data_IF_365433680423
#
_entry.id   IF_365433680423
#
_cell.length_a   1.000
_cell.length_b   1.000
_cell.length_c   1.000
_cell.angle_alpha   90.00
_cell.angle_beta   90.00
_cell.angle_gamma   90.00
#
_symmetry.space_group_name_H-M   'P 1'
#
loop_
_entity.id
_entity.type
_entity.pdbx_description
1 polymer ?
#
# COMPACT_ATOMS: atom_id res chain seq x y z
N UNK A 1 -13.99 -12.40 -6.82
CA UNK A 1 -12.47 -12.31 -8.06
C UNK A 1 -11.25 -12.16 -7.45
N UNK A 2 -10.44 -12.81 -7.35
CA UNK A 2 -8.81 -12.69 -7.35
C UNK A 2 -8.02 -11.76 -8.35
N UNK A 3 -7.98 -10.76 -8.06
CA UNK A 3 -7.10 -10.12 -9.28
C UNK A 3 -5.36 -9.77 -8.76
N UNK A 4 -4.65 -10.87 -9.56
CA UNK A 4 -3.22 -10.81 -8.45
C UNK A 4 -2.86 -9.87 -10.24
N UNK A 5 -2.34 -8.51 -9.64
CA UNK A 5 -1.31 -7.84 -10.80
C UNK A 5 -0.25 -7.51 -10.49
N UNK A 6 0.31 -8.47 -11.92
CA UNK A 6 2.05 -8.89 -12.02
C UNK A 6 2.60 -7.59 -12.85
N UNK A 7 3.18 -6.66 -12.04
CA UNK A 7 4.11 -6.18 -13.21
C UNK A 7 5.41 -5.85 -12.87
N UNK A 8 6.07 -6.05 -13.82
CA UNK A 8 7.24 -6.16 -13.96
C UNK A 8 7.93 -4.19 -14.39
N UNK A 9 8.72 -3.86 -13.91
CA UNK A 9 9.03 -2.27 -14.59
C UNK A 9 10.75 -2.51 -14.08
N UNK A 10 11.64 -1.86 -15.11
CA UNK A 10 12.56 -1.11 -15.00
C UNK A 10 12.54 0.05 -15.06
N UNK A 11 13.72 0.62 -14.24
CA UNK A 11 13.48 1.56 -13.65
C UNK A 11 14.16 2.58 -14.79
N UNK A 12 13.54 4.41 -14.75
CA UNK A 12 14.10 5.80 -15.04
C UNK A 12 13.88 6.79 -14.62
N UNK A 13 14.99 7.33 -14.10
CA UNK A 13 15.19 8.48 -13.29
C UNK A 13 14.21 9.17 -13.39
N UNK A 14 13.49 9.63 -11.94
CA UNK A 14 12.62 11.23 -11.74
C UNK A 14 12.25 11.35 -9.99
N UNK A 15 13.00 12.59 -10.38
CA UNK A 15 12.98 13.01 -9.12
C UNK A 15 11.29 13.31 -8.63
N UNK A 16 10.53 12.95 -7.52
CA UNK A 16 9.66 12.97 -7.70
C UNK A 16 9.54 13.92 -6.08
N UNK A 17 8.36 15.33 -6.05
CA UNK A 17 7.80 15.68 -4.83
C UNK A 17 6.77 15.14 -4.09
N UNK A 18 7.10 14.81 -3.10
CA UNK A 18 6.24 14.38 -2.22
C UNK A 18 4.91 15.06 -2.16
N UNK A 19 3.45 14.40 -2.38
CA UNK A 19 2.53 15.17 -2.66
C UNK A 19 1.83 14.71 -1.36
N UNK A 20 1.13 15.95 -0.18
CA UNK A 20 0.40 15.99 0.71
C UNK A 20 -1.19 15.49 0.51
N UNK A 21 -1.21 15.10 1.46
CA UNK A 21 -2.75 14.15 1.35
C UNK A 21 -4.02 15.59 1.32
N UNK A 22 -5.08 15.10 1.42
CA UNK A 22 -6.02 16.22 1.05
C UNK A 22 -6.43 16.85 2.78
N UNK A 23 -5.75 16.31 4.25
CA UNK A 23 -5.86 16.48 4.86
C UNK A 23 -4.59 17.21 5.47
N UNK A 24 -3.82 17.31 4.55
CA UNK A 24 -2.59 18.37 4.55
C UNK A 24 -1.53 17.55 5.79
N UNK A 25 -1.75 16.41 5.55
CA UNK A 25 -0.53 15.25 6.82
C UNK A 25 -0.26 14.65 5.81
N UNK A 26 1.14 14.91 5.22
CA UNK A 26 2.39 13.73 5.04
C UNK A 26 2.42 12.48 5.75
N UNK A 27 2.47 11.34 5.11
CA UNK A 27 3.10 10.13 6.01
C UNK A 27 4.74 10.25 5.54
N UNK A 28 5.18 10.28 6.49
CA UNK A 28 6.87 10.11 6.33
C UNK A 28 7.05 8.67 6.70
N UNK A 29 7.13 8.27 5.42
CA UNK A 29 7.83 6.88 5.35
C UNK A 29 9.22 6.65 5.55
N UNK A 30 10.19 7.90 5.93
CA UNK A 30 11.36 7.25 6.51
C UNK A 30 11.27 6.86 7.96
N UNK A 31 10.08 6.47 8.19
CA UNK A 31 9.88 6.15 10.02
C UNK A 31 9.54 4.60 9.78
N UNK A 32 9.90 4.11 10.16
CA UNK A 32 10.24 2.27 9.93
C UNK A 32 8.84 1.66 10.70
N UNK A 33 8.27 2.58 11.62
CA UNK A 33 7.18 2.33 12.34
C UNK A 33 5.91 2.49 11.46
N UNK A 34 5.58 3.10 9.99
CA UNK A 34 5.08 3.44 8.99
C UNK A 34 5.35 2.05 8.15
N UNK A 35 5.66 1.06 7.99
CA UNK A 35 5.69 -0.10 7.40
C UNK A 35 5.57 -1.31 8.11
N UNK A 36 4.57 -1.78 7.45
CA UNK A 36 4.62 -3.80 8.25
C UNK A 36 5.69 -4.63 8.05
N UNK A 37 6.35 -4.14 7.00
CA UNK A 37 7.41 -5.01 7.14
C UNK A 37 8.37 -4.08 5.81
N UNK A 38 9.78 -3.99 5.94
CA UNK A 38 10.77 -3.77 5.56
C UNK A 38 12.25 -4.75 5.19
N UNK A 39 12.00 -5.92 4.26
CA UNK A 39 12.99 -7.06 4.35
C UNK A 39 14.54 -6.15 4.07
N UNK A 40 14.66 -5.34 4.59
CA UNK A 40 16.44 -5.33 4.55
C UNK A 40 18.04 -6.20 4.95
N UNK A 41 17.68 -7.40 5.35
CA UNK A 41 18.09 -8.49 6.08
C UNK A 41 18.62 -9.54 5.01
N UNK A 42 17.89 -9.76 3.95
CA UNK A 42 18.52 -10.33 2.99
C UNK A 42 18.38 -9.84 1.50
N UNK A 43 19.68 -9.68 0.70
CA UNK A 43 20.18 -9.26 -0.51
C UNK A 43 19.39 -10.37 -1.39
N UNK A 44 18.20 -10.15 -1.63
CA UNK A 44 17.37 -11.60 -2.74
C UNK A 44 17.74 -10.64 -4.04
N UNK A 45 17.74 -11.07 -5.52
CA UNK A 45 17.48 -10.21 -6.71
C UNK A 45 16.09 -10.02 -7.11
N UNK A 46 15.26 -9.97 -6.33
CA UNK A 46 14.15 -9.38 -6.56
C UNK A 46 13.45 -8.83 -5.16
N UNK A 47 12.46 -7.94 -5.91
CA UNK A 47 12.17 -6.76 -4.55
C UNK A 47 10.39 -7.12 -4.61
N UNK A 48 9.41 -6.74 -3.85
CA UNK A 48 7.76 -6.86 -3.55
C UNK A 48 7.28 -6.30 -3.06
N UNK A 49 6.83 -5.46 -4.01
CA UNK A 49 6.12 -4.17 -2.84
C UNK A 49 4.67 -4.39 -2.69
N UNK A 50 4.35 -4.51 -1.60
CA UNK A 50 3.36 -5.57 -1.31
C UNK A 50 2.16 -4.85 -0.42
N UNK A 51 1.14 -4.19 -1.24
CA UNK A 51 -0.29 -3.82 -0.78
C UNK A 51 -1.40 -4.32 -0.67
N UNK A 52 -1.41 -4.70 0.72
CA UNK A 52 -2.88 -5.60 1.67
C UNK A 52 -4.03 -5.03 1.02
N UNK A 53 -5.36 -5.88 1.05
CA UNK A 53 -6.42 -5.53 1.09
C UNK A 53 -7.19 -4.99 2.11
N UNK A 54 -8.25 -4.52 2.31
CA UNK A 54 -8.92 -3.85 3.27
C UNK A 54 -8.95 -4.69 4.49
N UNK A 55 -8.47 -3.86 5.42
CA UNK A 55 -7.96 -3.96 6.90
C UNK A 55 -9.12 -3.48 7.93
N UNK A 56 -8.86 -2.30 7.74
CA UNK A 56 -9.93 -1.26 8.08
C UNK A 56 -11.20 -1.26 8.00
N UNK A 57 -12.08 -1.63 8.87
CA UNK A 57 -13.62 -1.82 8.94
C UNK A 57 -14.25 -0.82 10.35
N UNK A 58 -14.95 -0.22 9.68
CA UNK A 58 -15.86 0.91 10.45
C UNK A 58 -16.77 -0.09 11.84
N UNK A 59 -16.69 0.18 12.42
CA UNK A 59 -17.80 -0.62 13.74
C UNK A 59 -19.14 0.63 14.27
N UNK A 60 -19.01 1.44 13.15
CA UNK A 60 -20.07 2.35 13.88
C UNK A 60 -20.30 3.21 12.66
N UNK A 61 -21.60 4.18 12.63
CA UNK A 61 -21.68 5.09 11.35
C UNK A 61 -20.86 6.08 11.30
N UNK A 62 -20.50 6.77 12.85
CA UNK A 62 -20.00 7.70 13.34
C UNK A 62 -18.09 7.27 13.18
N UNK A 63 -18.03 6.39 12.47
CA UNK A 63 -16.38 6.03 12.59
C UNK A 63 -16.15 6.46 10.97
N UNK A 64 -15.06 7.13 10.84
CA UNK A 64 -14.37 7.97 9.94
C UNK A 64 -14.44 6.86 8.17
N UNK A 65 -14.53 7.47 7.57
CA UNK A 65 -14.49 6.74 6.21
C UNK A 65 -13.43 6.16 5.58
N UNK A 66 -12.16 6.96 6.12
CA UNK A 66 -10.48 6.40 6.51
C UNK A 66 -9.62 6.06 7.32
N UNK A 67 -9.02 5.20 7.79
CA UNK A 67 -8.58 4.88 9.06
C UNK A 67 -7.15 5.86 9.38
N UNK A 68 -7.31 5.87 10.67
CA UNK A 68 -5.39 6.50 10.81
C UNK A 68 -4.31 5.05 10.93
N UNK A 69 -3.04 5.41 10.47
CA UNK A 69 -2.27 4.40 10.55
C UNK A 69 -1.65 3.74 11.40
N UNK A 70 -2.28 4.65 12.77
CA UNK A 70 -2.13 4.20 14.35
C UNK A 70 -3.52 2.86 14.56
N UNK A 71 -4.71 2.78 13.36
CA UNK A 71 -5.70 2.05 13.67
C UNK A 71 -5.44 0.44 14.31
N UNK A 72 -5.77 0.29 15.48
CA UNK A 72 -5.22 -1.10 15.86
C UNK A 72 -5.98 -2.21 14.99
N UNK A 73 -7.48 -2.13 14.88
CA UNK A 73 -8.04 -3.32 13.54
C UNK A 73 -7.26 -3.02 12.33
N UNK A 74 -6.91 -2.14 11.72
CA UNK A 74 -6.22 -2.04 10.49
C UNK A 74 -5.11 -2.63 10.16
N UNK A 75 -4.32 -2.36 11.54
CA UNK A 75 -3.10 -3.18 11.69
C UNK A 75 -2.81 -4.19 11.71
N UNK A 76 -3.89 -5.43 12.64
CA UNK A 76 -4.01 -6.60 12.98
C UNK A 76 -4.83 -7.06 11.86
N UNK A 77 -5.30 -6.29 10.69
CA UNK A 77 -6.09 -7.18 9.64
C UNK A 77 -4.60 -6.96 8.51
N UNK A 78 -4.15 -6.21 8.66
CA UNK A 78 -2.89 -5.74 7.77
C UNK A 78 -1.70 -6.70 7.97
N UNK A 79 -1.48 -7.16 9.09
CA UNK A 79 -0.50 -8.41 9.58
C UNK A 79 -1.08 -10.05 9.19
N UNK A 80 -2.72 -10.32 9.22
CA UNK A 80 -3.44 -11.49 9.13
C UNK A 80 -3.22 -11.41 7.43
N UNK A 81 -3.61 -10.29 6.34
CA UNK A 81 -3.58 -10.85 5.59
C UNK A 81 -1.93 -11.17 4.54
N UNK A 82 -0.89 -10.09 5.30
CA UNK A 82 0.42 -10.40 5.27
C UNK A 82 1.04 -11.64 5.14
N UNK A 83 0.63 -12.21 6.13
CA UNK A 83 0.74 -13.57 6.77
C UNK A 83 -0.02 -14.93 5.65
N UNK A 84 -1.19 -14.31 5.37
CA UNK A 84 -1.83 -15.26 4.65
C UNK A 84 -1.31 -15.41 3.09
N UNK A 85 -0.86 -13.82 2.39
CA UNK A 85 -0.65 -13.89 1.04
C UNK A 85 0.77 -13.22 0.80
N UNK A 86 1.35 -12.46 1.54
CA UNK A 86 2.92 -12.12 1.35
C UNK A 86 4.06 -13.20 1.59
N UNK A 87 3.80 -13.73 2.69
CA UNK A 87 4.71 -14.73 3.28
C UNK A 87 4.86 -15.97 2.18
N UNK A 88 4.38 -16.02 0.67
CA UNK A 88 4.14 -16.73 -0.20
C UNK A 88 5.88 -16.86 -0.79
N UNK A 89 6.41 -15.22 -0.79
CA UNK A 89 7.26 -14.37 -1.49
C UNK A 89 8.59 -14.49 -0.81
N UNK A 90 8.97 -14.92 0.65
CA UNK A 90 10.02 -14.71 1.39
C UNK A 90 10.63 -15.56 0.87
N UNK A 91 10.93 -16.75 -0.25
CA UNK A 91 11.64 -17.46 -0.28
C UNK A 91 12.55 -16.87 -1.71
N UNK A 92 11.91 -15.76 -2.48
CA UNK A 92 12.24 -15.70 -3.54
C UNK A 92 13.04 -13.89 -4.05
N UNK A 93 12.17 -12.90 -2.91
CA UNK A 93 12.33 -11.51 -2.74
C UNK A 93 11.90 -10.65 -1.54
N UNK A 94 12.93 -9.75 -1.45
CA UNK A 94 12.64 -9.00 -0.22
C UNK A 94 11.34 -8.16 -0.14
N UNK A 95 10.68 -8.60 0.96
CA UNK A 95 8.99 -7.68 0.84
C UNK A 95 9.44 -6.64 1.33
N UNK A 96 8.82 -5.26 0.83
CA UNK A 96 8.21 -3.93 1.31
C UNK A 96 6.95 -3.71 1.16
N UNK A 97 6.22 -3.77 2.52
CA UNK A 97 5.10 -3.68 2.52
C UNK A 97 4.74 -1.77 3.34
N UNK A 98 4.07 -1.30 2.90
CA UNK A 98 3.90 0.03 3.63
C UNK A 98 2.12 -0.40 4.50
N UNK A 99 2.38 0.29 5.58
CA UNK A 99 0.81 0.65 5.94
C UNK A 99 0.35 2.04 5.23
N UNK A 100 -1.21 2.32 5.16
CA UNK A 100 -1.60 3.36 4.72
C UNK A 100 -2.93 3.62 4.85
N UNK A 101 -3.26 4.37 5.14
CA UNK A 101 -4.76 4.95 5.49
C UNK A 101 -5.60 4.49 4.54
N UNK A 102 -6.77 3.32 5.31
CA UNK A 102 -7.47 2.88 3.90
C UNK A 102 -9.04 3.54 4.26
N UNK A 103 -9.67 3.28 3.13
CA UNK A 103 -10.78 3.98 2.76
C UNK A 103 -12.13 2.12 3.94
N UNK A 104 -12.81 2.55 4.11
CA UNK A 104 -13.95 1.57 5.12
C UNK A 104 -14.41 1.07 3.07
N UNK A 105 -14.60 -0.23 3.60
CA UNK A 105 -15.57 -1.48 2.60
C UNK A 105 -16.64 -1.02 2.37
N UNK A 106 -17.27 -0.79 3.28
CA UNK A 106 -18.66 -0.79 2.90
C UNK A 106 -19.41 0.77 2.68
N UNK A 107 -17.97 1.80 2.57
CA UNK A 107 -18.50 2.81 2.09
C UNK A 107 -17.90 3.29 1.00
N UNK A 108 -17.06 2.37 0.40
CA UNK A 108 -16.42 2.04 -0.93
C UNK A 108 -17.37 1.25 -2.10
N UNK A 109 -17.81 0.24 -1.36
CA UNK A 109 -19.00 -0.78 -1.97
C UNK A 109 -20.46 0.50 -2.20
N UNK A 110 -20.97 1.13 -1.18
CA UNK A 110 -22.13 2.06 -1.60
C UNK A 110 -21.80 3.35 -2.48
N UNK A 111 -20.81 3.62 -2.69
CA UNK A 111 -20.46 4.47 -3.78
C UNK A 111 -20.79 4.38 -4.94
N UNK A 112 -20.96 5.26 -5.76
CA UNK A 112 -21.11 4.97 -7.71
C UNK A 112 -20.14 4.53 -8.53
N UNK A 113 -19.77 3.85 -9.08
CA UNK A 113 -18.16 3.47 -9.89
C UNK A 113 -17.31 4.41 -9.51
N UNK A 114 -17.71 6.03 -10.69
CA UNK A 114 -16.62 6.63 -10.97
C UNK A 114 -16.27 7.39 -9.64
N UNK A 115 -16.98 7.75 -8.50
CA UNK A 115 -16.83 7.93 -7.23
C UNK A 115 -16.20 7.50 -6.35
N UNK A 116 -15.92 5.46 -6.48
CA UNK A 116 -14.89 4.65 -5.95
C UNK A 116 -13.53 4.69 -6.74
N UNK A 117 -13.10 5.28 -7.70
CA UNK A 117 -11.86 5.19 -8.03
C UNK A 117 -11.55 6.89 -7.74
N UNK A 118 -12.56 7.57 -6.93
CA UNK A 118 -12.27 9.09 -6.41
C UNK A 118 -11.91 8.80 -4.95
N UNK A 119 -12.62 7.98 -4.17
CA UNK A 119 -12.10 7.64 -3.16
C UNK A 119 -11.30 6.84 -2.68
N UNK A 120 -10.98 6.24 -3.28
CA UNK A 120 -9.10 5.19 -3.85
C UNK A 120 -8.33 6.03 -3.81
N UNK A 121 -8.33 7.06 -4.64
CA UNK A 121 -7.50 7.83 -5.53
C UNK A 121 -7.36 8.83 -4.19
N UNK A 122 -7.90 9.54 -3.42
CA UNK A 122 -8.06 10.64 -2.31
C UNK A 122 -6.94 10.77 -1.59
N UNK A 123 -7.06 9.16 -0.84
CA UNK A 123 -6.14 9.06 0.06
C UNK A 123 -5.18 7.79 0.46
N UNK A 124 -6.02 6.62 0.12
CA UNK A 124 -5.08 5.37 -0.08
C UNK A 124 -3.95 5.31 -1.20
N UNK A 125 -4.50 5.34 -2.84
CA UNK A 125 -3.36 6.04 -3.41
C UNK A 125 -2.32 7.32 -3.34
N UNK A 126 -2.66 8.16 -2.27
CA UNK A 126 -1.35 8.95 -2.22
C UNK A 126 -0.34 8.31 -1.24
N UNK A 127 -1.23 7.48 -0.03
CA UNK A 127 -0.29 7.27 0.88
C UNK A 127 0.68 6.16 0.02
N UNK A 128 0.37 5.29 -0.68
CA UNK A 128 0.42 4.03 -1.22
C UNK A 128 1.87 4.74 -2.22
N UNK A 129 1.47 5.69 -3.26
CA UNK A 129 2.24 6.39 -4.20
C UNK A 129 3.54 6.99 -3.28
N UNK A 130 3.52 7.80 -2.51
CA UNK A 130 4.76 8.10 -1.34
C UNK A 130 5.54 7.29 -0.79
N UNK A 131 4.84 6.09 -0.16
CA UNK A 131 5.72 4.82 0.05
C UNK A 131 6.39 4.45 -1.20
N UNK A 132 5.83 4.22 -2.19
CA UNK A 132 6.50 3.78 -3.34
C UNK A 132 7.93 4.16 -3.47
N UNK A 133 7.58 5.38 -3.77
CA UNK A 133 8.69 6.48 -4.27
C UNK A 133 9.84 6.14 -3.28
N UNK A 134 9.65 6.41 -2.04
CA UNK A 134 11.12 6.27 -0.57
C UNK A 134 11.41 4.95 -1.07
N UNK A 135 10.64 3.81 -0.87
CA UNK A 135 10.97 2.95 -1.46
C UNK A 135 11.91 2.55 -2.38
N UNK A 136 11.28 3.43 -3.44
CA UNK A 136 12.59 3.60 -4.75
C UNK A 136 13.86 3.93 -5.00
N UNK A 137 14.17 5.31 -3.81
CA UNK A 137 14.50 5.86 -3.72
C UNK A 137 15.78 5.49 -2.39
N UNK A 138 15.21 5.12 -1.79
CA UNK A 138 16.30 4.67 -0.65
C UNK A 138 16.10 2.92 -0.48
N UNK A 139 16.00 2.37 -0.87
CA UNK A 139 16.04 0.36 -0.91
C UNK A 139 16.32 -0.32 -2.02
N UNK A 140 15.70 0.13 -2.98
CA UNK A 140 15.61 -0.72 -4.43
C UNK A 140 16.85 -1.03 -5.25
N UNK A 141 17.64 -0.07 -5.02
CA UNK A 141 18.94 0.05 -5.23
C UNK A 141 18.99 -0.42 -6.94
N UNK A 142 17.85 -0.22 -8.05
CA UNK A 142 18.08 -0.52 -9.60
C UNK A 142 17.55 -1.87 -9.69
N UNK A 143 17.33 -2.96 -8.64
CA UNK A 143 16.59 -4.53 -8.59
C UNK A 143 15.17 -4.50 -9.18
N UNK A 144 14.60 -5.13 -10.03
CA UNK A 144 13.39 -5.21 -10.31
C UNK A 144 12.57 -5.77 -9.53
N UNK A 145 11.09 -5.24 -9.45
CA UNK A 145 10.43 -5.62 -8.58
C UNK A 145 9.40 -5.84 -9.28
N UNK A 146 8.48 -6.69 -7.97
CA UNK A 146 6.79 -6.94 -8.33
C UNK A 146 5.88 -6.27 -7.76
N UNK A 147 4.70 -5.45 -8.34
CA UNK A 147 4.00 -4.92 -7.34
C UNK A 147 3.02 -5.89 -7.25
N UNK A 148 2.72 -6.59 -5.75
CA UNK A 148 1.76 -7.09 -5.20
C UNK A 148 0.91 -6.74 -4.77
N UNK A 149 -0.60 -7.09 -5.09
CA UNK A 149 -1.52 -6.48 -4.03
C UNK A 149 -2.83 -7.11 -4.26
N UNK A 150 -4.27 -7.11 -3.67
CA UNK A 150 -5.13 -7.55 -3.57
C UNK A 150 -6.35 -6.92 -3.07
N UNK A 151 -7.47 -6.89 -3.54
CA UNK A 151 -8.92 -6.03 -3.22
C UNK A 151 -8.37 -4.72 -3.53
N UNK A 152 -9.07 -3.95 -2.47
CA UNK A 152 -8.08 -2.47 -2.26
C UNK A 152 -7.14 -2.08 -2.56
N UNK A 153 -5.76 -3.22 -2.37
CA UNK A 153 -4.44 -2.78 -2.70
C UNK A 153 -3.87 -2.75 -4.22
N UNK A 154 -4.85 -3.53 -4.93
CA UNK A 154 -4.80 -3.65 -6.02
C UNK A 154 -5.29 -2.72 -7.43
N UNK A 155 -6.57 -1.89 -6.01
CA UNK A 155 -7.14 -1.09 -6.78
C UNK A 155 -6.23 0.03 -6.88
N UNK A 156 -5.73 0.20 -5.29
CA UNK A 156 -4.63 1.34 -5.56
C UNK A 156 -3.06 1.47 -6.25
N UNK A 157 -2.53 0.29 -6.37
CA UNK A 157 -1.30 0.01 -6.99
C UNK A 157 -1.60 0.38 -9.09
N UNK A 158 -3.13 0.36 -9.32
CA UNK A 158 -3.31 1.12 -10.43
C UNK A 158 -3.18 2.22 -10.71
N UNK A 159 -2.66 3.33 -9.50
CA UNK A 159 -2.59 4.70 -10.00
C UNK A 159 -0.91 4.70 -9.62
N UNK A 160 -1.03 3.98 -9.33
CA UNK A 160 0.58 4.69 -9.50
C UNK A 160 2.05 3.99 -10.94
N UNK A 161 0.80 4.50 -12.04
CA UNK A 161 1.13 4.24 -13.37
C UNK A 161 1.31 5.97 -13.52
#
# INVERSE_FOLDING_TARGET
MCALILSVFCGSDRTVTAETNDDGTAIDYSNPSNWLTMDTKEDKAVDIFYVYPTAYQKQSKEDPNYCTLDNASMIKGANGAFNRQATAFLPVGNIYAPYYRQADALYVLGLMPAERETAIDLIPAKDVKAAFYYYIDHYNNGRPFILAGHSQGSMVLLNLR
#
